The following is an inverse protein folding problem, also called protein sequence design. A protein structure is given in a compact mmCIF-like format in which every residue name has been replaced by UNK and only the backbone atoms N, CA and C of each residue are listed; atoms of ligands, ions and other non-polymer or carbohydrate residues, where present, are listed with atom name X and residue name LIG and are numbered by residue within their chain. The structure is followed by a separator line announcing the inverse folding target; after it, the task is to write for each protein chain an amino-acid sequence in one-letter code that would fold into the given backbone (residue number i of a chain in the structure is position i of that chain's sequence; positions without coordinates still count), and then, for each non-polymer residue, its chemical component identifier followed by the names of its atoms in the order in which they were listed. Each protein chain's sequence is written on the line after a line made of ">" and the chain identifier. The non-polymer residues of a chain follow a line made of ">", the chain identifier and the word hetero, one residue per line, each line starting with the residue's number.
data_IF_177051455134
#
_entry.id   IF_177051455134
#
_cell.length_a   1.000
_cell.length_b   1.000
_cell.length_c   1.000
_cell.angle_alpha   90.00
_cell.angle_beta   90.00
_cell.angle_gamma   90.00
#
_symmetry.space_group_name_H-M   'P 1'
#
loop_
_entity.id
_entity.type
_entity.pdbx_description
1 polymer ?
#
# COMPACT_ATOMS: atom_id res chain seq x y z
N UNK A 1 -0.07 -40.26 10.51
CA UNK A 1 -0.49 -38.61 11.17
C UNK A 1 -1.45 -38.19 9.66
N UNK A 2 -2.93 -38.70 9.57
CA UNK A 2 -3.36 -37.65 9.16
C UNK A 2 -3.07 -36.07 9.13
N UNK A 3 -2.73 -35.36 7.84
CA UNK A 3 -2.49 -33.92 8.07
C UNK A 3 -3.93 -33.11 7.99
N UNK A 4 -4.31 -32.31 8.89
CA UNK A 4 -5.74 -31.52 8.54
C UNK A 4 -5.91 -31.39 7.20
N UNK A 5 -6.96 -31.51 6.47
CA UNK A 5 -7.48 -30.72 5.51
C UNK A 5 -7.88 -29.44 5.70
N UNK A 6 -6.93 -28.42 5.07
CA UNK A 6 -7.06 -27.38 5.34
C UNK A 6 -8.54 -26.88 4.16
N UNK A 7 -9.29 -26.40 5.19
CA UNK A 7 -10.34 -26.25 4.84
C UNK A 7 -10.32 -24.62 4.24
N UNK A 8 -11.24 -24.98 2.55
CA UNK A 8 -10.97 -23.74 1.70
C UNK A 8 -12.42 -23.09 1.95
N UNK A 9 -12.49 -21.95 2.14
CA UNK A 9 -13.19 -21.23 2.06
C UNK A 9 -13.46 -20.03 0.73
N UNK A 10 -14.60 -20.28 -0.07
CA UNK A 10 -14.35 -19.38 -1.19
C UNK A 10 -15.59 -18.58 -1.17
N UNK A 11 -15.38 -16.92 -1.35
CA UNK A 11 -16.23 -16.47 -1.61
C UNK A 11 -16.37 -15.50 -3.04
N UNK A 12 -17.19 -15.35 -3.74
CA UNK A 12 -17.53 -14.77 -5.08
C UNK A 12 -19.00 -13.92 -4.97
N UNK A 13 -19.01 -13.30 -6.31
CA UNK A 13 -19.78 -12.54 -6.15
C UNK A 13 -21.60 -13.05 -6.00
N UNK A 14 -21.63 -14.52 -6.32
CA UNK A 14 -22.93 -15.15 -6.13
C UNK A 14 -23.61 -15.39 -4.32
N UNK A 15 -21.75 -14.91 -3.37
CA UNK A 15 -22.09 -14.71 -2.06
C UNK A 15 -21.99 -13.79 -1.67
N UNK A 16 -22.29 -12.52 -2.28
CA UNK A 16 -23.20 -10.96 -2.26
C UNK A 16 -21.43 -10.29 -2.02
N UNK A 17 -20.42 -10.52 -2.73
CA UNK A 17 -19.47 -9.71 -3.23
C UNK A 17 -19.86 -8.65 -4.22
N UNK A 18 -19.13 -7.24 -4.70
CA UNK A 18 -19.62 -6.72 -5.27
C UNK A 18 -19.01 -6.86 -6.70
N UNK A 19 -18.01 -7.70 -6.43
CA UNK A 19 -17.69 -8.10 -8.03
C UNK A 19 -16.65 -9.16 -7.83
N UNK A 20 -15.82 -10.25 -8.53
CA UNK A 20 -15.18 -11.47 -8.36
C UNK A 20 -13.44 -10.88 -8.70
N UNK A 21 -13.59 -9.49 -9.23
CA UNK A 21 -12.59 -8.81 -10.16
C UNK A 21 -12.10 -8.55 -8.61
N UNK A 22 -11.32 -8.63 -7.67
CA UNK A 22 -10.64 -8.23 -6.70
C UNK A 22 -9.39 -7.41 -6.75
N UNK A 23 -9.23 -6.29 -5.94
CA UNK A 23 -8.66 -5.00 -6.51
C UNK A 23 -7.82 -4.44 -5.21
N UNK A 24 -8.28 -4.91 -4.53
CA UNK A 24 -7.44 -4.56 -2.64
C UNK A 24 -8.20 -5.27 -1.78
N UNK A 25 -7.44 -5.67 -0.61
CA UNK A 25 -8.13 -6.26 0.44
C UNK A 25 -7.36 -5.40 1.68
N UNK A 26 -8.43 -5.49 2.79
CA UNK A 26 -7.61 -4.98 4.31
C UNK A 26 -8.16 -5.52 5.03
N UNK A 27 -7.37 -5.98 6.33
CA UNK A 27 -7.94 -6.64 7.31
C UNK A 27 -8.21 -5.07 8.53
N UNK A 28 -9.60 -4.80 8.84
CA UNK A 28 -10.08 -3.59 9.62
C UNK A 28 -9.78 -4.24 11.39
N UNK A 29 -9.52 -3.03 12.36
CA UNK A 29 -9.79 -3.54 13.36
C UNK A 29 -10.95 -3.80 14.38
N UNK A 30 -12.02 -3.60 13.59
CA UNK A 30 -13.86 -4.50 13.80
C UNK A 30 -13.46 -6.40 13.40
N UNK A 31 -12.35 -6.42 13.31
CA UNK A 31 -11.99 -7.64 12.97
C UNK A 31 -12.73 -8.26 11.58
N UNK A 32 -13.19 -7.07 10.54
CA UNK A 32 -13.59 -7.99 9.61
C UNK A 32 -12.69 -7.20 8.30
N UNK A 33 -12.72 -8.83 6.97
CA UNK A 33 -12.31 -8.19 6.20
C UNK A 33 -13.18 -7.26 5.16
N UNK A 34 -12.27 -6.71 4.18
CA UNK A 34 -12.97 -5.47 3.84
C UNK A 34 -12.72 -5.50 2.03
N UNK A 35 -13.05 -5.64 0.84
CA UNK A 35 -12.75 -6.54 -0.52
C UNK A 35 -12.61 -5.49 -1.24
N UNK A 36 -12.13 -4.44 -1.94
CA UNK A 36 -12.10 -3.56 -2.99
C UNK A 36 -11.89 -4.35 -4.45
N UNK A 37 -13.39 -4.10 -5.16
CA UNK A 37 -13.27 -4.63 -6.23
C UNK A 37 -13.17 -3.51 -7.54
N UNK A 38 -13.75 -3.90 -8.48
CA UNK A 38 -13.67 -3.68 -9.72
C UNK A 38 -15.23 -2.57 -9.75
N UNK A 39 -16.38 -2.81 -8.70
CA UNK A 39 -17.63 -2.45 -8.96
C UNK A 39 -18.13 -2.36 -7.57
N UNK A 40 -17.44 -1.67 -6.82
CA UNK A 40 -17.66 -1.18 -5.21
C UNK A 40 -17.20 -1.84 -4.18
N UNK A 41 -17.10 -1.74 -2.76
CA UNK A 41 -16.72 -2.36 -1.59
C UNK A 41 -17.40 -3.16 -0.53
N UNK A 42 -17.05 -4.30 -0.32
CA UNK A 42 -17.75 -5.29 0.47
C UNK A 42 -16.93 -5.35 1.47
N UNK A 43 -18.10 -5.95 2.76
CA UNK A 43 -17.10 -6.10 4.09
C UNK A 43 -17.65 -7.85 4.00
N UNK A 44 -16.71 -8.67 4.82
CA UNK A 44 -17.10 -10.51 5.24
C UNK A 44 -16.67 -9.95 6.84
N UNK A 45 -17.86 -10.17 7.14
CA UNK A 45 -17.94 -10.75 9.24
C UNK A 45 -17.98 -11.72 8.99
N UNK A 46 -17.11 -13.30 9.54
CA UNK A 46 -17.29 -14.49 8.87
C UNK A 46 -17.67 -14.88 8.06
N UNK A 47 -19.12 -15.15 7.79
CA UNK A 47 -19.74 -15.92 6.50
C UNK A 47 -20.18 -15.00 6.06
N UNK A 48 -20.81 -13.62 6.86
CA UNK A 48 -21.44 -12.61 6.29
C UNK A 48 -20.98 -11.52 5.41
N UNK A 49 -21.30 -11.22 4.30
CA UNK A 49 -21.06 -10.40 3.40
C UNK A 49 -22.00 -9.51 3.04
N UNK A 50 -21.87 -8.23 3.02
CA UNK A 50 -22.12 -6.83 3.01
C UNK A 50 -21.83 -5.83 2.14
N UNK A 51 -22.34 -5.13 1.37
CA UNK A 51 -21.50 -3.86 0.75
C UNK A 51 -22.01 -2.51 1.60
N UNK A 52 -20.33 -2.25 0.94
CA UNK A 52 -20.67 -0.52 1.98
C UNK A 52 -20.50 0.30 1.29
N UNK A 53 -21.48 0.85 1.55
CA UNK A 53 -21.67 2.41 0.90
C UNK A 53 -20.61 3.12 1.16
N UNK A 54 -20.15 3.98 -0.17
CA UNK A 54 -18.75 4.80 -0.31
C UNK A 54 -19.30 6.25 -0.49
N UNK A 55 -20.30 6.00 -0.61
CA UNK A 55 -21.34 7.11 -1.16
C UNK A 55 -21.09 7.69 -3.22
N UNK A 56 -20.30 6.43 -3.58
CA UNK A 56 -20.17 6.22 -5.11
C UNK A 56 -20.45 5.18 -5.74
N UNK A 57 -21.80 5.17 -6.69
CA UNK A 57 -22.39 3.24 -6.77
C UNK A 57 -21.50 3.08 -7.92
N UNK A 58 -20.98 1.56 -7.62
CA UNK A 58 -20.35 1.11 -8.60
C UNK A 58 -18.73 1.46 -9.30
N UNK A 59 -18.36 2.15 -7.56
CA UNK A 59 -17.27 2.60 -8.17
C UNK A 59 -15.44 1.85 -8.06
N UNK A 60 -15.04 1.71 -9.01
CA UNK A 60 -13.69 0.82 -8.83
C UNK A 60 -12.81 1.00 -7.74
N UNK A 61 -12.39 0.07 -6.65
CA UNK A 61 -11.57 0.40 -5.79
C UNK A 61 -10.34 0.23 -5.99
N UNK A 62 -9.61 1.03 -6.16
CA UNK A 62 -7.93 0.86 -6.70
C UNK A 62 -6.75 0.99 -5.79
N UNK A 63 -7.59 1.20 -4.41
CA UNK A 63 -6.94 1.17 -2.83
C UNK A 63 -7.58 1.31 -1.68
N UNK A 64 -6.96 0.40 -0.87
CA UNK A 64 -7.74 -0.31 0.66
C UNK A 64 -6.57 0.17 1.51
N UNK A 65 -6.99 0.87 2.59
CA UNK A 65 -6.25 0.91 3.73
C UNK A 65 -6.91 1.11 5.23
N UNK A 66 -6.55 -0.02 6.00
CA UNK A 66 -6.91 0.18 7.84
C UNK A 66 -5.91 0.83 8.62
N UNK A 67 -6.79 1.86 8.99
CA UNK A 67 -5.35 2.28 10.21
C UNK A 67 -5.85 2.24 11.53
N UNK A 68 -4.94 2.48 12.34
CA UNK A 68 -4.30 1.78 13.66
C UNK A 68 -5.42 2.16 14.51
N UNK A 69 -6.51 3.40 14.16
CA UNK A 69 -7.54 4.15 14.75
C UNK A 69 -8.60 2.97 14.42
N UNK A 70 -9.05 2.64 13.89
CA UNK A 70 -10.23 1.69 13.14
C UNK A 70 -11.07 2.40 11.63
N UNK A 71 -10.15 3.41 11.37
CA UNK A 71 -10.75 4.41 10.34
C UNK A 71 -10.47 3.68 8.74
N UNK A 72 -11.07 3.27 7.90
CA UNK A 72 -10.62 2.92 6.95
C UNK A 72 -10.76 3.52 5.15
N UNK A 73 -10.24 3.81 4.78
CA UNK A 73 -9.72 4.62 3.77
C UNK A 73 -9.62 3.72 2.15
N UNK A 74 -10.43 4.68 0.91
CA UNK A 74 -10.55 3.45 0.13
C UNK A 74 -10.63 4.67 -0.77
N UNK A 75 -9.60 4.36 -1.91
CA UNK A 75 -9.15 5.22 -3.01
C UNK A 75 -9.26 4.48 -3.94
N UNK A 76 -10.24 5.32 -5.02
CA UNK A 76 -11.28 5.40 -6.07
C UNK A 76 -10.66 6.28 -7.44
N UNK A 77 -10.25 6.05 -7.99
CA UNK A 77 -9.58 7.21 -8.83
C UNK A 77 -9.15 8.16 -8.20
N UNK A 78 -8.83 9.32 -8.35
CA UNK A 78 -8.41 10.33 -8.31
C UNK A 78 -8.93 10.93 -6.20
N UNK A 79 -9.91 10.24 -5.50
CA UNK A 79 -10.40 10.38 -4.28
C UNK A 79 -10.25 9.42 -3.20
N UNK A 80 -9.77 9.77 -2.35
CA UNK A 80 -10.21 8.81 -1.04
C UNK A 80 -10.84 9.32 -0.29
N UNK A 81 -11.80 8.51 0.14
CA UNK A 81 -13.00 8.67 1.05
C UNK A 81 -12.56 7.57 2.48
N UNK A 82 -13.07 8.51 3.25
CA UNK A 82 -12.72 7.66 4.67
C UNK A 82 -13.62 7.87 5.32
N UNK A 83 -13.73 6.48 5.29
CA UNK A 83 -14.81 5.61 6.46
C UNK A 83 -14.80 5.46 8.11
N UNK A 84 -15.56 6.12 9.12
CA UNK A 84 -15.55 5.49 10.46
C UNK A 84 -16.88 4.38 10.84
N UNK A 85 -16.68 3.26 10.62
CA UNK A 85 -17.38 2.32 10.72
C UNK A 85 -18.52 2.59 9.31
N UNK A 86 -19.54 2.56 9.69
CA UNK A 86 -20.43 2.92 8.25
C UNK A 86 -21.03 4.28 8.22
N UNK A 87 -20.21 5.10 8.81
CA UNK A 87 -20.09 6.40 7.79
C UNK A 87 -19.36 6.90 7.27
N UNK A 88 -19.05 7.79 6.18
CA UNK A 88 -18.23 8.74 5.61
C UNK A 88 -17.89 9.78 6.16
N UNK A 89 -16.77 10.03 6.51
CA UNK A 89 -16.22 10.79 7.50
C UNK A 89 -15.13 12.33 6.73
N UNK A 90 -14.70 11.94 5.79
CA UNK A 90 -14.37 12.63 5.04
C UNK A 90 -14.22 11.87 3.59
N UNK A 91 -13.81 12.67 2.33
CA UNK A 91 -13.11 12.87 1.41
C UNK A 91 -12.73 13.64 0.52
N UNK A 92 -11.07 13.29 -0.24
CA UNK A 92 -10.40 14.39 -0.02
C UNK A 92 -10.05 13.84 -1.76
N UNK A 93 -10.18 14.71 -3.18
CA UNK A 93 -8.92 15.18 -4.26
C UNK A 93 -8.04 15.21 -4.52
N UNK A 94 -7.66 14.30 -5.19
CA UNK A 94 -5.92 14.44 -5.68
C UNK A 94 -6.14 14.77 -7.13
N UNK A 95 -4.54 15.45 -7.39
CA UNK A 95 -4.34 15.58 -8.85
C UNK A 95 -4.06 14.35 -9.72
N UNK A 96 -3.53 13.19 -9.04
CA UNK A 96 -3.66 12.05 -9.85
C UNK A 96 -4.14 10.84 -8.95
N UNK A 97 -4.38 9.71 -9.42
CA UNK A 97 -4.98 8.50 -9.08
C UNK A 97 -4.10 7.67 -7.53
N UNK A 98 -4.45 7.89 -6.11
CA UNK A 98 -4.02 7.55 -5.22
C UNK A 98 -4.18 5.81 -5.29
N UNK A 99 -2.47 5.53 -4.96
CA UNK A 99 -2.03 4.13 -5.69
C UNK A 99 -1.48 3.37 -4.03
N UNK A 100 -0.80 4.02 -2.97
CA UNK A 100 -1.01 3.15 -2.00
C UNK A 100 -1.14 4.20 -0.52
N UNK A 101 -1.09 3.51 0.54
CA UNK A 101 -1.11 4.62 2.00
C UNK A 101 -0.71 3.69 2.88
N UNK A 102 0.05 3.90 3.68
CA UNK A 102 1.14 4.06 4.84
C UNK A 102 0.68 5.22 5.95
N UNK A 103 0.75 4.27 7.30
CA UNK A 103 1.17 5.18 8.59
C UNK A 103 2.24 4.40 9.50
N UNK A 104 2.97 5.49 9.98
CA UNK A 104 4.30 5.45 10.48
C UNK A 104 4.47 5.50 11.65
N UNK A 105 5.21 5.43 12.81
CA UNK A 105 5.01 4.71 14.14
C UNK A 105 4.15 5.93 14.78
N UNK A 106 4.29 7.08 14.64
CA UNK A 106 3.48 8.07 15.00
C UNK A 106 2.24 8.40 14.51
N UNK A 107 1.46 7.62 14.01
CA UNK A 107 0.09 7.35 13.23
C UNK A 107 0.00 8.51 12.26
N UNK A 108 0.93 9.33 11.69
CA UNK A 108 1.16 10.11 10.81
C UNK A 108 0.95 9.02 9.28
N UNK A 109 -0.68 10.01 8.51
CA UNK A 109 -0.43 9.50 7.56
C UNK A 109 -0.10 9.27 6.20
N UNK A 110 0.59 8.39 4.94
CA UNK A 110 1.48 8.67 4.14
C UNK A 110 0.73 8.47 3.10
N UNK A 111 0.63 9.06 2.23
CA UNK A 111 -0.79 8.82 0.94
C UNK A 111 0.30 9.40 -0.59
N UNK A 112 0.50 8.47 -0.90
CA UNK A 112 1.06 8.04 -2.39
C UNK A 112 0.15 7.62 -3.70
N UNK A 113 0.07 9.10 -4.53
CA UNK A 113 -0.69 9.24 -5.92
C UNK A 113 0.83 8.59 -6.96
N UNK A 114 0.09 9.01 -7.84
CA UNK A 114 0.55 8.52 -9.03
C UNK A 114 1.92 9.35 -8.74
N UNK A 115 1.89 10.83 -8.73
CA UNK A 115 2.80 11.62 -8.96
C UNK A 115 3.43 12.56 -7.83
N UNK A 116 2.57 12.09 -6.85
CA UNK A 116 2.64 13.20 -5.20
C UNK A 116 2.65 11.66 -4.50
N UNK A 117 3.88 12.66 -3.38
CA UNK A 117 3.68 12.38 -1.68
C UNK A 117 3.22 13.32 -0.76
N UNK A 118 1.95 12.67 -0.25
CA UNK A 118 1.77 13.24 1.01
C UNK A 118 1.62 13.03 2.40
N UNK A 119 1.88 14.10 3.12
CA UNK A 119 2.06 14.23 4.89
C UNK A 119 0.79 13.93 5.12
N UNK A 120 0.03 13.09 6.04
CA UNK A 120 -1.25 13.72 7.00
C UNK A 120 -1.15 13.39 8.42
N UNK A 121 -0.40 14.44 9.20
CA UNK A 121 -0.30 14.24 10.80
C UNK A 121 -1.51 13.65 11.06
N UNK A 122 -1.51 12.89 12.62
CA UNK A 122 -2.91 12.31 13.34
C UNK A 122 -3.82 13.75 13.34
N UNK A 123 -4.77 13.91 13.59
CA UNK A 123 -5.56 14.82 14.04
C UNK A 123 -5.65 16.31 12.46
N UNK A 124 -4.59 16.39 11.76
CA UNK A 124 -4.81 17.47 11.08
C UNK A 124 -5.76 17.69 9.87
N UNK A 125 -6.28 18.79 9.64
CA UNK A 125 -7.31 18.83 8.89
C UNK A 125 -6.41 19.30 7.27
N UNK A 126 -5.59 19.53 7.19
CA UNK A 126 -4.35 19.65 5.72
C UNK A 126 -3.43 18.96 5.76
N UNK A 127 -3.11 18.42 5.29
CA UNK A 127 -1.25 18.44 4.34
C UNK A 127 -0.46 18.97 5.00
N UNK A 128 0.83 18.35 5.75
CA UNK A 128 1.95 19.34 5.86
C UNK A 128 3.02 18.85 5.42
N UNK A 129 3.28 18.00 4.03
CA UNK A 129 3.86 18.28 3.12
C UNK A 129 3.35 17.29 1.66
N UNK A 130 3.60 18.08 0.80
CA UNK A 130 3.27 17.97 -0.54
C UNK A 130 4.40 17.52 -1.65
N UNK A 131 5.33 16.65 -1.93
CA UNK A 131 6.26 16.68 -2.83
C UNK A 131 5.61 15.82 -4.00
N UNK A 132 6.40 16.34 -4.99
CA UNK A 132 6.66 15.24 -6.45
C UNK A 132 7.51 14.15 -6.18
N UNK A 133 6.72 13.12 -6.99
CA UNK A 133 7.18 11.97 -6.87
C UNK A 133 8.25 11.77 -8.15
N UNK A 134 9.90 11.07 -8.19
CA UNK A 134 10.38 11.10 -9.54
C UNK A 134 9.57 10.25 -10.15
N UNK A 135 9.45 10.11 -11.19
CA UNK A 135 8.86 8.76 -11.98
C UNK A 135 6.98 8.61 -11.52
N UNK A 136 7.05 7.86 -11.60
CA UNK A 136 5.43 7.10 -11.02
C UNK A 136 5.59 5.84 -10.07
N UNK A 137 5.00 6.91 -9.08
CA UNK A 137 4.82 5.91 -8.00
C UNK A 137 3.64 4.94 -7.84
N UNK A 138 4.45 3.35 -7.21
CA UNK A 138 3.56 2.46 -7.48
C UNK A 138 3.31 1.91 -6.04
N UNK A 139 4.40 1.81 -5.23
CA UNK A 139 4.78 1.20 -3.69
C UNK A 139 5.07 2.27 -2.78
N UNK A 140 4.53 2.02 -1.84
CA UNK A 140 5.49 3.16 -0.41
C UNK A 140 5.69 2.02 0.75
N UNK A 141 6.67 2.41 1.14
CA UNK A 141 7.39 1.57 2.39
C UNK A 141 7.57 2.81 3.43
N UNK A 142 7.41 2.87 4.59
CA UNK A 142 7.63 3.65 6.26
C UNK A 142 8.25 3.15 6.68
N UNK A 143 9.51 3.96 7.45
CA UNK A 143 10.44 3.23 8.62
C UNK A 143 10.66 4.60 9.23
N UNK A 144 9.72 3.80 10.58
CA UNK A 144 10.22 5.45 11.96
C UNK A 144 9.47 6.33 11.22
N UNK A 145 9.57 7.81 11.66
CA UNK A 145 8.99 8.85 11.86
C UNK A 145 9.69 9.34 10.30
N UNK A 146 10.90 9.38 9.38
CA UNK A 146 11.07 10.36 8.47
C UNK A 146 11.68 9.66 7.62
N UNK A 147 11.64 8.31 7.25
CA UNK A 147 12.28 7.41 6.25
C UNK A 147 11.29 7.38 5.25
N UNK A 148 11.06 7.70 4.44
CA UNK A 148 9.81 6.55 3.00
C UNK A 148 10.63 6.57 1.81
N UNK A 149 10.24 5.26 1.88
CA UNK A 149 10.74 4.91 0.29
C UNK A 149 9.65 4.85 -0.78
N UNK A 150 9.43 5.31 -1.97
CA UNK A 150 8.70 5.04 -3.00
C UNK A 150 9.20 4.10 -4.18
N UNK A 151 8.71 2.67 -4.38
CA UNK A 151 8.98 2.14 -5.79
C UNK A 151 8.53 2.64 -6.36
N UNK A 152 8.60 2.55 -8.22
CA UNK A 152 8.23 3.45 -9.25
C UNK A 152 8.25 2.15 -10.20
N UNK A 153 7.25 2.27 -11.44
CA UNK A 153 7.30 1.90 -12.47
C UNK A 153 8.49 1.33 -13.22
N UNK A 154 8.93 2.16 -13.44
CA UNK A 154 10.49 2.46 -14.43
C UNK A 154 11.56 3.41 -13.64
N UNK A 155 11.73 3.74 -12.66
CA UNK A 155 12.53 4.80 -12.22
C UNK A 155 13.15 4.19 -10.82
N UNK A 156 12.97 2.99 -10.53
CA UNK A 156 13.64 2.44 -9.41
C UNK A 156 13.20 3.19 -8.17
N UNK A 157 13.49 2.99 -6.98
CA UNK A 157 13.47 3.00 -5.36
C UNK A 157 13.95 4.78 -5.58
N UNK A 158 12.91 5.32 -5.06
CA UNK A 158 13.05 7.07 -4.15
C UNK A 158 13.32 6.74 -2.76
N UNK A 159 13.90 7.15 -2.14
CA UNK A 159 14.08 7.38 -0.63
C UNK A 159 13.94 8.79 -0.36
N UNK A 160 12.96 8.90 0.74
CA UNK A 160 12.44 10.77 0.91
C UNK A 160 13.21 10.45 2.36
N UNK A 161 14.41 11.46 3.02
CA UNK A 161 14.45 11.62 3.90
C UNK A 161 14.64 13.14 4.20
N UNK A 162 13.65 13.70 5.66
CA UNK A 162 13.52 15.20 5.93
C UNK A 162 11.98 15.59 4.60
N UNK A 163 12.55 16.98 3.72
CA UNK A 163 12.25 16.94 2.88
C UNK A 163 13.21 16.60 1.44
N UNK A 164 13.45 15.89 1.29
CA UNK A 164 14.33 15.99 -0.07
C UNK A 164 14.19 14.52 -0.52
N UNK A 165 14.27 14.12 -1.65
CA UNK A 165 14.54 12.86 -2.69
C UNK A 165 15.65 12.88 -2.62
N UNK A 166 16.53 11.39 -2.22
CA UNK A 166 17.46 10.58 -2.34
C UNK A 166 17.48 9.52 -3.45
N UNK A 167 17.82 9.76 -4.70
CA UNK A 167 17.82 8.54 -5.44
C UNK A 167 18.68 7.86 -6.31
N UNK A 168 20.16 8.73 -6.12
CA UNK A 168 21.17 8.11 -7.29
C UNK A 168 21.68 7.00 -6.60
N UNK A 169 21.88 6.60 -5.65
CA UNK A 169 22.06 5.55 -5.15
C UNK A 169 21.03 4.20 -5.17
N UNK A 170 20.00 4.22 -5.54
CA UNK A 170 19.14 3.55 -5.54
C UNK A 170 18.64 3.11 -7.18
N UNK A 171 19.11 2.73 -7.63
CA UNK A 171 19.12 2.77 -9.50
C UNK A 171 19.38 1.75 -9.80
N UNK A 172 18.85 0.86 -10.62
CA UNK A 172 19.66 -0.20 -11.58
C UNK A 172 21.04 0.13 -11.83
N UNK A 173 22.09 -0.93 -11.47
CA UNK A 173 23.57 -0.87 -12.18
C UNK A 173 24.60 -0.17 -11.44
N UNK A 174 23.75 0.68 -10.39
CA UNK A 174 24.54 1.87 -9.80
C UNK A 174 25.11 1.31 -8.50
N UNK A 175 24.18 0.64 -7.80
CA UNK A 175 24.17 0.26 -6.65
C UNK A 175 23.24 -1.27 -6.39
N UNK A 176 23.06 -2.43 -7.25
CA UNK A 176 22.58 -3.44 -6.90
C UNK A 176 21.22 -3.54 -7.08
N UNK A 177 19.92 -2.90 -7.22
CA UNK A 177 18.72 -2.76 -7.56
C UNK A 177 18.95 -3.58 -8.82
N UNK A 178 18.25 -4.72 -8.71
CA UNK A 178 18.15 -6.03 -9.96
C UNK A 178 17.12 -5.13 -11.17
N UNK A 179 16.28 -4.47 -11.11
CA UNK A 179 15.59 -3.90 -11.90
C UNK A 179 14.92 -2.41 -11.35
N UNK A 180 14.71 -1.36 -12.56
CA UNK A 180 14.05 -0.11 -11.68
C UNK A 180 12.47 -0.09 -11.73
N UNK A 181 11.92 -1.74 -12.32
CA UNK A 181 10.50 -1.74 -12.19
C UNK A 181 10.27 -2.23 -11.25
N UNK A 182 9.68 -1.93 -10.11
CA UNK A 182 9.29 -2.17 -8.67
C UNK A 182 7.72 -2.72 -8.37
N UNK A 183 8.23 -4.05 -8.33
CA UNK A 183 6.59 -5.08 -8.27
C UNK A 183 5.93 -4.98 -6.34
N UNK A 184 6.85 -4.38 -5.99
CA UNK A 184 6.38 -4.67 -4.10
C UNK A 184 7.73 -3.85 -3.54
N UNK A 185 6.82 -3.47 -2.07
CA UNK A 185 7.59 -3.01 -1.16
C UNK A 185 7.57 -3.15 0.33
N UNK A 186 8.64 -3.67 0.84
CA UNK A 186 8.00 -4.10 2.45
C UNK A 186 9.43 -3.42 3.06
N UNK A 187 9.07 -3.27 4.79
CA UNK A 187 10.07 -3.45 5.77
C UNK A 187 10.07 -3.83 6.58
N UNK A 188 10.83 -4.53 7.33
CA UNK A 188 11.33 -5.64 8.30
C UNK A 188 11.64 -4.84 9.84
N UNK A 189 11.66 -5.22 10.73
CA UNK A 189 11.56 -5.09 12.16
C UNK A 189 12.80 -4.50 12.50
N UNK A 190 14.14 -4.49 11.56
CA UNK A 190 15.14 -4.15 11.55
C UNK A 190 15.22 -3.21 11.15
N UNK A 191 14.54 -3.09 10.11
CA UNK A 191 14.48 -1.94 9.07
C UNK A 191 15.32 -1.77 8.19
N UNK A 192 15.33 -3.11 7.36
CA UNK A 192 15.57 -3.03 6.05
C UNK A 192 14.59 -3.24 4.70
N UNK A 193 14.82 -2.63 4.04
CA UNK A 193 13.87 -2.49 3.29
C UNK A 193 13.99 -3.77 1.81
N UNK A 194 12.79 -4.31 1.97
CA UNK A 194 12.58 -5.44 0.89
C UNK A 194 12.18 -5.19 -0.56
N UNK A 195 12.32 -5.32 -1.99
CA UNK A 195 12.50 -4.60 -2.34
C UNK A 195 12.04 -6.00 -3.80
N UNK A 196 10.68 -6.26 -4.59
CA UNK A 196 10.40 -6.83 -5.38
C UNK A 196 10.09 -6.07 -6.76
N UNK A 197 10.96 -6.99 -7.75
CA UNK A 197 11.09 -6.32 -8.95
C UNK A 197 11.09 -7.38 -9.64
N UNK A 198 10.80 -7.35 -11.03
CA UNK A 198 10.85 -8.34 -12.32
C UNK A 198 11.93 -8.95 -12.67
N UNK A 199 13.04 -8.94 -11.87
CA UNK A 199 14.05 -9.55 -11.78
C UNK A 199 14.12 -10.14 -10.74
N UNK A 200 13.72 -10.76 -9.81
CA UNK A 200 14.08 -10.72 -8.59
C UNK A 200 13.60 -9.91 -7.16
N UNK A 201 14.73 -10.36 -5.98
CA UNK A 201 14.32 -9.42 -4.83
C UNK A 201 15.82 -9.03 -4.24
N UNK A 202 15.54 -8.22 -3.56
CA UNK A 202 17.06 -7.62 -3.05
C UNK A 202 16.43 -6.87 -1.65
N UNK A 203 17.38 -6.90 -1.01
CA UNK A 203 17.08 -5.75 0.24
C UNK A 203 18.36 -4.86 0.19
N UNK A 204 17.74 -3.82 1.04
CA UNK A 204 18.66 -2.25 0.91
C UNK A 204 18.64 -2.48 2.79
N UNK A 205 20.10 -2.63 3.06
CA UNK A 205 20.37 -2.59 4.29
C UNK A 205 20.75 -0.58 4.64
N UNK A 206 19.97 -0.18 5.53
CA UNK A 206 20.51 1.22 5.79
C UNK A 206 21.75 1.35 6.26
N UNK A 207 22.42 0.16 6.37
CA UNK A 207 23.81 0.32 7.02
C UNK A 207 24.85 0.32 5.70
N UNK A 208 24.60 0.43 4.19
CA UNK A 208 25.20 0.25 3.52
C UNK A 208 25.72 -0.72 2.51
N UNK A 209 24.46 -2.08 2.34
CA UNK A 209 24.79 -3.16 1.89
C UNK A 209 23.52 -3.62 0.92
N UNK A 210 23.83 -3.73 0.22
CA UNK A 210 22.62 -4.38 -0.90
C UNK A 210 22.99 -5.63 -1.24
N UNK A 211 21.53 -7.00 -0.23
CA UNK A 211 22.06 -8.10 -0.94
C UNK A 211 21.08 -8.40 -2.00
N UNK A 212 21.35 -9.08 -3.05
CA UNK A 212 21.07 -9.51 -3.71
C UNK A 212 20.01 -10.86 -3.98
N UNK A 213 19.45 -11.49 -4.58
CA UNK A 213 18.76 -12.86 -4.01
C UNK A 213 20.03 -14.17 -3.93
N UNK A 214 20.99 -13.69 -4.97
CA UNK A 214 22.26 -14.78 -4.82
C UNK A 214 22.44 -15.05 -3.49
N UNK A 215 22.62 -14.09 -2.44
CA UNK A 215 22.82 -14.05 -1.22
C UNK A 215 21.74 -14.53 -0.15
N UNK A 216 20.22 -14.28 -0.63
CA UNK A 216 19.18 -14.92 0.22
C UNK A 216 18.79 -16.25 0.17
N UNK A 217 19.35 -16.98 1.59
CA UNK A 217 18.96 -18.50 1.25
C UNK A 217 17.39 -18.89 1.29
N UNK A 218 17.16 -19.82 0.39
CA UNK A 218 15.84 -19.99 0.64
C UNK A 218 14.74 -19.37 -0.30
N UNK A 219 15.55 -18.70 -1.27
CA UNK A 219 14.41 -18.16 -2.53
C UNK A 219 14.68 -19.65 -3.77
N UNK A 220 13.50 -19.41 -4.37
CA UNK A 220 13.52 -19.99 -5.55
C UNK A 220 14.45 -19.06 -6.81
N UNK A 221 15.48 -19.74 -7.17
CA UNK A 221 16.29 -19.75 -8.30
C UNK A 221 15.73 -19.30 -9.81
#
# INVERSE_FOLDING_TARGET
>A
GKFPQLTRTVFTSADGLASDNITALCYGADNCLYVGTDRGLSKIDGKKITTVDIGIENAPISMLFCANDGHIFVGTGKSIIELSGKKIIASREFSSDAVAMKQDCDNVTWILTKTVLYRFPQGAKEFDLKIGVPGKGSFIAVFGNNKVYVGTESDGLHALVGKRWHWSELMEGVTGILSNNISCLDIDPAGDVWIGTDKGVCVYDDNSYWLDNSKITGLPK
#
